data_IF_160465221774
#
_entry.id   IF_160465221774
#
_cell.length_a   1.000
_cell.length_b   1.000
_cell.length_c   1.000
_cell.angle_alpha   90.00
_cell.angle_beta   90.00
_cell.angle_gamma   90.00
#
_symmetry.space_group_name_H-M   'P 1'
#
loop_
_entity.id
_entity.type
_entity.pdbx_description
1 polymer ?
#
# COMPACT_ATOMS: atom_id res chain seq x y z
N UNK A 1 5.06 -2.68 -4.49
CA UNK A 1 4.13 -1.85 -4.83
C UNK A 1 5.19 -0.62 -5.08
N UNK A 2 5.40 0.00 -5.81
CA UNK A 2 6.00 1.12 -6.67
C UNK A 2 5.32 1.83 -7.16
N UNK A 3 5.56 3.31 -6.79
CA UNK A 3 4.79 4.97 -7.03
C UNK A 3 5.70 5.87 -7.39
N UNK A 4 5.73 6.01 -8.12
CA UNK A 4 6.49 7.43 -9.04
C UNK A 4 5.96 8.77 -8.62
N UNK A 5 6.38 10.27 -7.91
CA UNK A 5 6.29 11.49 -7.83
C UNK A 5 6.99 11.87 -8.74
N UNK A 6 6.28 12.53 -9.78
CA UNK A 6 6.84 13.74 -11.00
C UNK A 6 6.42 15.02 -10.75
N UNK A 7 7.30 15.81 -10.75
CA UNK A 7 7.37 17.03 -10.56
C UNK A 7 7.69 17.51 -12.03
N UNK A 8 7.56 17.80 -13.02
CA UNK A 8 8.37 18.26 -14.45
C UNK A 8 8.03 20.03 -14.69
N UNK A 9 7.42 20.55 -13.69
CA UNK A 9 7.42 22.23 -13.55
C UNK A 9 7.86 22.35 -11.98
N UNK A 10 7.17 23.86 -11.58
CA UNK A 10 7.27 24.25 -10.48
C UNK A 10 6.12 24.04 -9.97
N UNK A 11 5.02 24.01 -11.10
CA UNK A 11 3.68 23.64 -10.06
C UNK A 11 2.86 22.60 -11.25
N UNK A 12 1.37 22.63 -10.10
CA UNK A 12 0.48 21.52 -11.16
C UNK A 12 -0.38 22.42 -12.76
N UNK A 13 -0.62 23.73 -11.89
CA UNK A 13 -0.78 24.57 -12.94
C UNK A 13 -0.11 24.97 -14.08
N UNK A 14 1.23 25.38 -13.91
CA UNK A 14 2.50 25.61 -14.93
C UNK A 14 2.62 24.37 -15.98
N UNK A 15 2.52 23.38 -15.44
CA UNK A 15 2.60 22.15 -15.96
C UNK A 15 1.09 21.73 -17.18
N UNK A 16 0.13 21.75 -15.91
CA UNK A 16 -1.34 20.60 -17.18
C UNK A 16 -2.05 21.94 -17.60
N UNK A 17 -1.55 23.55 -18.01
CA UNK A 17 -2.68 24.33 -18.59
C UNK A 17 -4.04 24.31 -17.84
N UNK A 18 -4.83 23.90 -19.20
CA UNK A 18 -6.17 23.00 -19.67
C UNK A 18 -6.52 21.92 -18.98
N UNK A 19 -6.20 21.13 -19.19
CA UNK A 19 -5.91 19.68 -19.36
C UNK A 19 -4.06 18.78 -19.44
N UNK A 20 -4.34 17.81 -18.47
CA UNK A 20 -3.25 16.47 -18.45
C UNK A 20 -3.39 15.06 -17.50
N UNK A 21 -2.82 14.72 -17.98
CA UNK A 21 -2.26 13.19 -17.10
C UNK A 21 -1.77 13.55 -15.87
N UNK A 22 -2.43 13.03 -15.06
CA UNK A 22 -2.15 13.22 -13.56
C UNK A 22 -1.94 12.50 -12.70
N UNK A 23 -2.21 11.15 -13.20
CA UNK A 23 -1.62 9.98 -12.79
C UNK A 23 -1.72 8.81 -13.54
N UNK A 24 -0.48 7.62 -13.87
CA UNK A 24 -1.61 6.61 -14.11
C UNK A 24 -0.81 4.74 -13.58
N UNK A 25 -1.82 3.85 -13.91
CA UNK A 25 -1.18 3.10 -13.00
C UNK A 25 -1.92 1.65 -13.53
N UNK A 26 -0.91 0.68 -13.31
CA UNK A 26 -2.26 -0.92 -13.78
C UNK A 26 -3.19 -1.26 -12.62
N UNK A 27 -4.30 -1.83 -13.45
CA UNK A 27 -5.27 -1.95 -12.72
C UNK A 27 -4.72 -3.57 -12.30
N UNK A 28 -4.74 -3.98 -10.91
CA UNK A 28 -3.93 -5.16 -10.85
C UNK A 28 -4.68 -6.18 -9.92
N UNK A 29 -5.44 -7.20 -11.02
CA UNK A 29 -6.41 -7.99 -10.42
C UNK A 29 -5.72 -9.17 -9.56
N UNK A 30 -4.82 -9.51 -10.06
CA UNK A 30 -4.03 -10.84 -9.20
C UNK A 30 -3.40 -10.44 -8.19
N UNK A 31 -3.45 -10.95 -6.82
CA UNK A 31 -2.59 -10.52 -5.64
C UNK A 31 -1.05 -11.57 -5.82
N UNK A 32 -0.79 -11.94 -6.77
CA UNK A 32 0.46 -12.34 -7.49
C UNK A 32 0.96 -11.65 -8.05
N UNK A 33 0.67 -10.93 -9.14
CA UNK A 33 1.22 -10.39 -10.11
C UNK A 33 2.16 -8.54 -9.80
N UNK A 34 2.88 -9.53 -9.12
CA UNK A 34 3.59 -7.71 -8.26
C UNK A 34 4.25 -7.19 -8.80
N UNK A 35 4.91 -7.69 -10.11
CA UNK A 35 5.55 -7.04 -10.82
C UNK A 35 5.27 -5.99 -11.66
N UNK A 36 3.47 -5.97 -11.76
CA UNK A 36 3.11 -4.58 -12.42
C UNK A 36 2.26 -4.00 -11.10
N UNK A 37 2.74 -4.09 -9.76
CA UNK A 37 2.13 -3.08 -9.10
C UNK A 37 2.95 -1.61 -8.96
N UNK A 38 2.87 -0.98 -9.78
CA UNK A 38 3.74 0.40 -10.33
C UNK A 38 2.47 0.92 -11.18
N UNK A 39 3.05 2.50 -10.43
CA UNK A 39 2.27 3.61 -11.02
C UNK A 39 2.82 4.58 -10.49
N UNK A 40 2.35 5.72 -11.27
CA UNK A 40 2.80 7.31 -11.26
C UNK A 40 2.04 8.04 -11.25
N UNK A 41 2.72 9.25 -10.50
CA UNK A 41 1.49 10.81 -10.65
C UNK A 41 2.18 11.84 -10.52
N UNK A 42 1.45 13.32 -10.44
CA UNK A 42 2.35 14.46 -10.03
C UNK A 42 2.59 14.65 -8.64
N UNK A 43 4.00 14.80 -8.30
CA UNK A 43 4.11 14.96 -7.00
C UNK A 43 4.33 16.92 -6.40
N UNK A 44 3.53 17.98 -6.54
CA UNK A 44 3.22 19.05 -6.28
C UNK A 44 2.88 19.51 -4.72
N UNK A 45 3.01 18.40 -4.05
CA UNK A 45 2.23 18.40 -2.52
C UNK A 45 0.70 18.84 -2.37
N UNK A 46 0.07 19.35 -3.57
CA UNK A 46 -1.29 19.84 -3.20
C UNK A 46 -2.61 18.41 -3.09
N UNK A 47 -3.66 19.17 -2.29
CA UNK A 47 -4.59 18.14 -1.98
C UNK A 47 -4.78 17.08 -3.39
N UNK A 48 -5.30 17.45 -4.50
CA UNK A 48 -5.34 17.17 -5.72
C UNK A 48 -4.01 15.79 -6.11
N UNK A 49 -3.43 16.46 -6.01
CA UNK A 49 -2.34 15.80 -6.45
C UNK A 49 -2.08 14.30 -5.16
N UNK A 50 -2.60 14.32 -4.04
CA UNK A 50 -2.99 13.47 -3.04
C UNK A 50 -3.97 12.17 -3.48
N UNK A 51 -4.74 13.03 -3.74
CA UNK A 51 -6.33 12.32 -4.34
C UNK A 51 -5.76 11.37 -6.11
N UNK A 52 -5.12 12.45 -6.67
CA UNK A 52 -4.74 11.06 -7.81
C UNK A 52 -3.88 10.08 -7.49
N UNK A 53 -2.41 10.36 -6.40
CA UNK A 53 -2.24 8.79 -5.55
C UNK A 53 -2.71 8.31 -5.21
N UNK A 54 -4.06 8.34 -4.40
CA UNK A 54 -5.14 7.27 -3.61
C UNK A 54 -5.93 6.56 -4.96
N UNK A 55 -6.44 7.33 -5.60
CA UNK A 55 -6.81 6.95 -6.95
C UNK A 55 -5.86 6.07 -7.90
N UNK A 56 -4.93 6.14 -8.40
CA UNK A 56 -3.66 5.15 -8.69
C UNK A 56 -3.25 4.13 -7.94
N UNK A 57 -3.14 4.23 -6.62
CA UNK A 57 -3.31 3.14 -5.23
C UNK A 57 -4.17 2.30 -5.92
N UNK A 58 -5.46 2.91 -5.70
CA UNK A 58 -6.53 2.08 -5.76
C UNK A 58 -6.58 1.10 -6.95
N UNK A 59 -6.47 1.38 -8.01
CA UNK A 59 -5.95 0.79 -9.27
C UNK A 59 -4.58 -0.83 -8.50
N UNK A 60 -3.67 -0.04 -8.60
CA UNK A 60 -2.66 -1.09 -8.05
C UNK A 60 -2.98 -1.50 -6.67
N UNK A 61 -4.00 -1.91 -6.47
CA UNK A 61 -4.75 -2.63 -5.56
C UNK A 61 -6.05 -3.61 -6.24
N UNK A 62 -6.36 -3.46 -7.63
CA UNK A 62 -7.10 -3.94 -7.90
C UNK A 62 -8.69 -3.30 -7.76
N UNK A 63 -8.62 -1.69 -7.95
CA UNK A 63 -9.92 -1.25 -8.21
C UNK A 63 -10.13 -0.90 -9.70
N UNK A 64 -11.47 -1.41 -10.60
CA UNK A 64 -11.94 -0.40 -11.54
C UNK A 64 -11.85 0.67 -10.81
N UNK A 65 -12.85 1.62 -12.14
CA UNK A 65 -13.66 3.40 -11.76
C UNK A 65 -14.64 3.13 -10.73
N UNK A 66 -15.25 3.83 -10.30
CA UNK A 66 -16.88 3.96 -9.94
C UNK A 66 -17.29 4.83 -10.75
N UNK A 67 -18.64 4.09 -11.13
CA UNK A 67 -19.65 5.00 -11.99
C UNK A 67 -19.91 6.65 -11.91
N UNK A 68 -18.46 7.87 -12.22
CA UNK A 68 -18.35 9.14 -12.07
C UNK A 68 -17.75 9.55 -12.95
N UNK A 69 -18.57 9.84 -13.82
CA UNK A 69 -17.66 11.03 -15.26
C UNK A 69 -16.84 9.79 -16.09
N UNK A 70 -16.88 8.90 -16.14
CA UNK A 70 -16.56 7.68 -16.75
C UNK A 70 -16.99 6.65 -17.45
N UNK A 71 -16.70 6.45 -19.04
CA UNK A 71 -17.44 5.38 -19.75
C UNK A 71 -16.90 3.16 -19.14
N UNK A 72 -15.66 3.49 -18.72
CA UNK A 72 -15.17 2.15 -18.25
C UNK A 72 -15.15 2.43 -16.29
N UNK A 73 -16.18 1.69 -16.14
CA UNK A 73 -16.76 1.78 -14.52
C UNK A 73 -16.82 0.17 -14.32
N UNK A 74 -16.61 -0.10 -12.58
CA UNK A 74 -17.06 -1.62 -12.38
C UNK A 74 -18.45 -1.58 -12.09
N UNK A 75 -19.04 -2.88 -12.72
CA UNK A 75 -20.43 -3.27 -12.94
C UNK A 75 -20.93 -3.28 -11.62
N UNK A 76 -19.77 -3.92 -10.58
CA UNK A 76 -20.49 -4.40 -9.07
C UNK A 76 -20.44 -3.26 -8.54
N UNK A 77 -20.08 -1.94 -8.55
CA UNK A 77 -19.90 -1.11 -7.62
C UNK A 77 -21.68 -0.54 -7.36
N UNK A 78 -21.75 -0.29 -6.34
CA UNK A 78 -23.57 -0.27 -5.83
C UNK A 78 -23.85 0.97 -6.10
N UNK A 79 -23.63 2.12 -6.45
CA UNK A 79 -23.82 3.34 -6.68
C UNK A 79 -23.54 3.65 -7.72
N UNK A 80 -25.19 3.73 -8.32
CA UNK A 80 -24.80 3.89 -9.92
C UNK A 80 -24.23 5.71 -9.90
N UNK A 81 -24.27 6.69 -9.77
CA UNK A 81 -23.42 8.01 -9.63
C UNK A 81 -22.06 8.11 -9.28
N UNK A 82 -21.79 7.26 -8.58
CA UNK A 82 -20.15 6.65 -8.01
C UNK A 82 -20.49 7.42 -6.35
N UNK A 83 -21.88 7.37 -5.58
CA UNK A 83 -21.47 7.96 -4.12
C UNK A 83 -20.74 7.01 -3.30
N UNK A 84 -20.54 7.20 -2.05
CA UNK A 84 -19.61 6.62 -1.03
C UNK A 84 -20.31 5.70 -0.63
N UNK A 85 -22.02 5.94 -0.02
CA UNK A 85 -22.74 4.99 0.62
C UNK A 85 -23.04 5.24 2.24
N UNK A 86 -21.89 5.92 2.55
CA UNK A 86 -21.64 6.21 4.19
C UNK A 86 -21.22 7.15 4.68
N UNK A 87 -21.64 7.61 5.67
CA UNK A 87 -20.66 8.92 6.49
C UNK A 87 -19.31 8.45 6.42
N UNK A 88 -18.56 9.30 5.47
CA UNK A 88 -17.09 9.54 6.02
C UNK A 88 -17.10 10.14 7.46
N UNK A 89 -15.31 9.71 7.69
CA UNK A 89 -15.06 10.57 8.97
C UNK A 89 -13.68 11.00 9.03
N UNK A 90 -12.68 12.38 8.21
CA UNK A 90 -11.83 12.40 8.22
C UNK A 90 -11.40 13.33 9.55
N UNK A 91 -10.29 12.49 10.22
CA UNK A 91 -9.59 12.89 11.06
C UNK A 91 -8.83 13.93 10.81
N UNK A 92 -8.28 14.60 10.04
CA UNK A 92 -7.41 15.74 10.01
C UNK A 92 -8.52 16.77 10.46
N UNK A 93 -9.52 17.06 10.02
CA UNK A 93 -10.37 18.42 10.07
C UNK A 93 -11.61 17.76 11.48
N UNK A 94 -11.60 16.79 11.83
CA UNK A 94 -12.93 16.45 12.66
C UNK A 94 -14.06 15.91 12.24
N UNK A 95 -14.09 16.32 10.56
CA UNK A 95 -15.51 16.25 10.19
C UNK A 95 -16.04 15.08 9.64
N UNK A 96 -17.69 15.00 9.78
CA UNK A 96 -18.44 13.85 9.24
C UNK A 96 -18.84 14.32 7.61
N UNK A 97 -18.56 13.31 6.91
CA UNK A 97 -18.80 13.70 5.17
C UNK A 97 -20.02 13.32 4.62
N UNK A 98 -21.10 13.87 4.09
CA UNK A 98 -21.99 13.51 4.06
C UNK A 98 -22.00 12.27 2.26
N UNK A 99 -22.16 11.37 2.72
CA UNK A 99 -22.13 10.34 1.33
C UNK A 99 -23.01 10.90 0.34
N UNK A 100 -24.21 11.75 0.55
CA UNK A 100 -24.70 12.57 -0.78
C UNK A 100 -23.91 13.57 -1.52
N UNK A 101 -23.30 14.39 -0.39
CA UNK A 101 -22.22 15.49 -1.24
C UNK A 101 -21.00 14.56 -1.82
N UNK A 102 -20.26 13.46 -1.72
CA UNK A 102 -19.01 13.04 -2.05
C UNK A 102 -19.04 11.98 -2.89
N UNK A 103 -18.43 11.88 -3.78
CA UNK A 103 -18.20 10.69 -4.70
C UNK A 103 -16.80 10.10 -4.67
N UNK A 104 -16.96 8.62 -5.41
CA UNK A 104 -16.25 7.64 -4.82
C UNK A 104 -14.85 8.09 -5.38
N UNK A 105 -13.10 7.58 -4.95
CA UNK A 105 -12.22 8.03 -5.60
C UNK A 105 -11.47 7.56 -6.36
N UNK A 106 -12.34 6.45 -7.05
CA UNK A 106 -12.01 5.92 -8.29
C UNK A 106 -13.21 6.38 -9.15
N UNK A 107 -13.49 7.09 -9.29
CA UNK A 107 -14.20 8.03 -9.82
C UNK A 107 -13.54 9.33 -9.76
N UNK A 108 -14.00 10.17 -11.29
CA UNK A 108 -13.82 11.57 -11.69
C UNK A 108 -14.60 12.65 -11.17
N UNK A 109 -15.25 12.43 -9.94
CA UNK A 109 -16.49 13.59 -9.61
C UNK A 109 -16.04 14.08 -8.13
N UNK A 110 -16.29 15.39 -7.65
CA UNK A 110 -16.08 15.98 -6.53
C UNK A 110 -16.72 16.56 -5.93
N UNK A 111 -17.34 16.69 -4.32
CA UNK A 111 -15.59 16.59 -3.84
C UNK A 111 -15.79 14.56 -3.68
N UNK A 112 -14.06 14.44 -3.65
CA UNK A 112 -13.53 12.97 -3.46
C UNK A 112 -13.77 12.70 -1.79
N UNK A 113 -13.74 11.00 -1.80
CA UNK A 113 -14.07 10.90 -0.73
C UNK A 113 -13.90 9.10 -1.32
N UNK A 114 -13.71 8.67 0.20
CA UNK A 114 -13.57 6.94 -0.15
C UNK A 114 -14.55 6.17 0.43
N UNK A 115 -15.52 5.49 -1.02
CA UNK A 115 -16.84 4.95 -0.18
C UNK A 115 -16.47 3.90 0.78
N UNK A 116 -17.51 2.78 1.37
CA UNK A 116 -17.50 1.55 1.80
C UNK A 116 -17.27 0.76 1.27
N UNK A 117 -17.65 0.31 -0.58
CA UNK A 117 -16.99 -0.58 -1.19
C UNK A 117 -15.83 0.09 -1.48
N UNK A 118 -15.42 0.58 -1.81
CA UNK A 118 -13.76 0.65 -2.34
C UNK A 118 -12.81 0.23 -0.85
N UNK A 119 -13.48 1.00 0.39
CA UNK A 119 -12.46 0.55 1.55
C UNK A 119 -12.54 -1.00 1.89
N UNK A 120 -13.79 -1.57 1.52
CA UNK A 120 -13.78 -2.87 2.32
C UNK A 120 -12.90 -3.74 0.96
N UNK A 121 -13.05 -3.22 -0.39
CA UNK A 121 -11.76 -3.90 -0.88
C UNK A 121 -10.41 -3.78 -1.24
N UNK A 122 -9.91 -2.41 -0.22
CA UNK A 122 -8.28 -2.21 0.00
C UNK A 122 -8.21 -2.90 1.30
N UNK A 123 -9.41 -3.08 2.53
CA UNK A 123 -9.32 -4.43 3.75
C UNK A 123 -8.88 -5.80 3.10
N UNK A 124 -9.55 -6.11 1.81
CA UNK A 124 -9.51 -7.49 1.51
C UNK A 124 -7.65 -7.19 0.95
N UNK A 125 -7.81 -6.61 0.18
CA UNK A 125 -6.48 -6.74 -0.77
C UNK A 125 -5.42 -6.94 0.48
N UNK A 126 -5.11 -5.96 1.74
CA UNK A 126 -3.90 -6.07 2.46
C UNK A 126 -4.43 -7.34 3.25
N UNK A 127 -5.14 -7.69 3.43
CA UNK A 127 -5.16 -9.65 4.06
C UNK A 127 -4.63 -10.29 2.90
N UNK A 128 -4.74 -10.28 1.69
CA UNK A 128 -4.52 -10.99 1.21
C UNK A 128 -3.03 -11.18 0.35
N UNK A 129 -3.02 -9.87 0.38
CA UNK A 129 -0.87 -9.86 0.47
C UNK A 129 -0.31 -10.04 1.69
N UNK A 130 -1.07 -9.74 2.89
CA UNK A 130 -0.73 -10.12 4.00
C UNK A 130 -0.36 -11.61 4.24
N UNK A 131 -1.26 -12.22 3.24
CA UNK A 131 -1.11 -14.23 3.57
C UNK A 131 0.57 -14.74 2.77
N UNK A 132 0.26 -13.73 1.62
CA UNK A 132 1.33 -13.97 0.20
C UNK A 132 2.71 -13.83 0.85
N UNK A 133 2.93 -12.88 1.92
CA UNK A 133 3.72 -12.27 2.86
C UNK A 133 3.67 -12.88 3.99
N UNK A 134 3.31 -13.74 4.16
CA UNK A 134 3.43 -15.06 5.59
C UNK A 134 4.73 -15.85 5.16
N UNK A 135 5.57 -16.01 6.04
CA UNK A 135 6.46 -16.41 6.13
C UNK A 135 6.13 -17.74 6.00
N UNK A 136 6.59 -18.81 5.04
CA UNK A 136 6.75 -20.05 5.41
C UNK A 136 6.96 -20.77 6.52
N UNK A 137 6.18 -21.70 6.95
CA UNK A 137 5.70 -22.12 8.61
C UNK A 137 7.62 -21.94 9.06
N UNK A 138 7.20 -21.64 10.43
CA UNK A 138 8.35 -21.15 11.34
C UNK A 138 9.41 -22.16 11.57
N UNK A 139 10.76 -21.54 10.77
CA UNK A 139 11.94 -22.12 10.33
C UNK A 139 12.80 -22.81 11.93
N UNK A 140 13.60 -23.80 11.75
CA UNK A 140 14.35 -24.11 13.05
C UNK A 140 15.46 -23.44 12.65
N UNK A 141 15.96 -22.16 13.59
CA UNK A 141 17.49 -21.65 13.25
C UNK A 141 18.47 -22.34 14.25
N UNK A 142 19.96 -22.50 14.17
CA UNK A 142 21.03 -22.65 15.06
C UNK A 142 21.32 -21.25 15.58
N UNK A 143 22.07 -21.15 16.34
CA UNK A 143 22.45 -19.82 17.27
C UNK A 143 23.95 -20.03 17.82
N UNK A 144 24.48 -19.59 17.46
CA UNK A 144 25.78 -19.41 17.99
C UNK A 144 26.18 -17.93 18.92
N UNK A 145 26.48 -18.04 20.35
CA UNK A 145 26.94 -17.45 21.26
C UNK A 145 27.86 -16.77 20.79
N UNK A 146 28.35 -15.43 20.76
CA UNK A 146 29.93 -14.80 20.90
C UNK A 146 30.01 -14.45 22.11
N UNK A 147 31.50 -14.60 22.64
CA UNK A 147 31.13 -13.74 24.45
C UNK A 147 32.00 -12.62 23.94
N UNK A 148 31.85 -11.74 24.95
CA UNK A 148 33.23 -10.69 24.78
C UNK A 148 34.57 -11.25 24.49
N UNK A 149 35.29 -12.23 24.98
CA UNK A 149 36.52 -12.65 24.70
C UNK A 149 36.54 -13.36 23.00
N UNK A 150 35.44 -13.35 22.56
CA UNK A 150 35.86 -13.72 21.16
C UNK A 150 35.57 -15.23 20.88
N UNK A 151 35.18 -15.94 21.61
CA UNK A 151 35.06 -17.22 21.98
C UNK A 151 33.58 -17.58 21.87
N UNK A 152 33.28 -18.58 21.68
CA UNK A 152 31.97 -18.91 20.73
C UNK A 152 31.32 -20.41 21.42
N UNK A 153 29.93 -20.48 21.70
CA UNK A 153 29.19 -21.41 22.26
C UNK A 153 28.01 -21.65 21.38
N UNK A 154 27.97 -22.74 21.34
CA UNK A 154 26.67 -23.37 20.95
C UNK A 154 25.20 -22.69 21.40
N UNK A 155 24.31 -21.91 20.96
CA UNK A 155 23.24 -21.65 21.51
C UNK A 155 21.82 -22.49 21.30
N UNK A 156 20.63 -22.37 22.04
CA UNK A 156 19.56 -22.79 21.72
C UNK A 156 18.86 -22.50 19.94
N UNK A 157 18.22 -23.72 19.21
CA UNK A 157 17.52 -23.25 18.53
C UNK A 157 16.36 -22.76 18.72
N UNK A 158 16.08 -21.73 18.11
CA UNK A 158 15.20 -20.91 17.86
C UNK A 158 14.44 -20.81 16.22
N UNK A 159 12.76 -20.70 16.96
CA UNK A 159 12.09 -20.85 15.55
C UNK A 159 11.71 -19.54 15.19
N UNK A 160 12.28 -18.73 13.86
CA UNK A 160 11.52 -17.85 13.56
C UNK A 160 11.04 -17.73 12.43
N UNK A 161 10.16 -17.05 11.87
CA UNK A 161 9.51 -16.26 11.01
C UNK A 161 10.31 -15.79 9.99
N UNK A 162 11.00 -15.46 10.00
CA UNK A 162 11.62 -14.36 8.87
C UNK A 162 13.50 -14.09 9.89
N UNK A 163 14.37 -13.90 8.70
CA UNK A 163 15.61 -13.84 9.52
C UNK A 163 16.55 -13.66 8.42
N UNK A 164 17.61 -13.06 8.23
CA UNK A 164 18.53 -13.06 7.68
C UNK A 164 19.54 -13.80 8.49
N UNK A 165 21.20 -14.55 8.02
CA UNK A 165 21.67 -15.29 8.32
C UNK A 165 23.03 -13.71 8.59
N UNK A 166 22.81 -14.07 10.24
CA UNK A 166 23.83 -12.56 10.72
C UNK A 166 23.87 -12.51 12.19
N UNK A 167 24.67 -11.42 12.23
CA UNK A 167 25.06 -10.95 13.96
C UNK A 167 24.12 -10.13 14.39
N UNK A 168 23.40 -10.41 15.56
CA UNK A 168 23.09 -9.36 16.62
C UNK A 168 24.01 -9.01 17.81
N UNK A 169 24.05 -7.69 17.68
CA UNK A 169 25.16 -7.82 19.05
C UNK A 169 24.23 -7.48 20.47
N UNK A 170 24.58 -8.14 21.40
CA UNK A 170 24.07 -8.12 22.18
C UNK A 170 24.39 -6.66 23.60
N UNK A 171 23.86 -6.27 24.22
CA UNK A 171 24.74 -4.72 24.77
C UNK A 171 25.55 -4.32 25.94
N UNK A 172 26.06 -5.65 25.83
CA UNK A 172 27.42 -5.96 27.02
C UNK A 172 28.77 -7.20 26.11
N UNK A 173 28.61 -6.44 24.74
CA UNK A 173 30.15 -6.70 24.35
C UNK A 173 30.00 -8.24 23.52
N UNK A 174 29.35 -9.10 23.55
CA UNK A 174 29.19 -10.10 22.83
C UNK A 174 27.83 -9.91 21.94
N UNK A 175 27.87 -10.87 21.06
CA UNK A 175 26.32 -11.03 19.61
C UNK A 175 25.72 -12.58 19.93
N UNK A 176 25.00 -12.27 19.46
CA UNK A 176 24.14 -13.90 18.62
C UNK A 176 24.32 -13.72 17.18
N UNK A 177 24.91 -15.40 16.44
CA UNK A 177 24.58 -15.35 15.19
C UNK A 177 23.86 -16.54 15.28
N UNK A 178 22.92 -16.22 13.78
CA UNK A 178 21.75 -17.06 13.28
C UNK A 178 22.21 -17.46 11.76
N UNK A 179 22.13 -19.20 12.24
CA UNK A 179 22.09 -19.63 10.67
C UNK A 179 20.80 -20.75 10.37
N UNK A 180 20.14 -20.95 9.01
CA UNK A 180 18.84 -21.71 8.96
C UNK A 180 19.86 -23.21 9.73
N UNK A 181 18.82 -23.87 9.93
CA UNK A 181 18.91 -25.09 10.15
C UNK A 181 18.33 -26.02 9.17
N UNK A 182 19.47 -26.76 8.36
CA UNK A 182 19.51 -27.32 7.04
C UNK A 182 18.62 -28.84 7.32
N UNK A 183 17.92 -29.14 6.41
CA UNK A 183 16.31 -29.88 6.44
C UNK A 183 17.37 -31.29 6.75
#
# INVERSE_FOLDING_TARGET
YYYALISPDTSLGAYCGSSCVTGQSFVVDDVDDGDIRVGSGMGFGTESSAWTLVHELGHIHGRSHAPCSTSSYDDDYPYSDGGTGVWGYDRRTQDLLDPDDHADVMGYCDPTWISDYTYRAFFDRVQALGKLSAPSSLQAWSTLIEHEDGSFEPGPTVRRRHGHAGRVPLGHGGAVWFAPVAP
#
